data_IF_991496058644
#
_entry.id   IF_991496058644
#
_cell.length_a   1.000
_cell.length_b   1.000
_cell.length_c   1.000
_cell.angle_alpha   90.00
_cell.angle_beta   90.00
_cell.angle_gamma   90.00
#
_symmetry.space_group_name_H-M   'P 1'
#
loop_
_entity.id
_entity.type
_entity.pdbx_description
1 polymer ?
#
# COMPACT_ATOMS: atom_id res chain seq x y z
N UNK A 1 20.41 -9.45 23.33
CA UNK A 1 20.62 -9.40 22.69
C UNK A 1 20.26 -9.17 20.98
N UNK A 2 20.74 -7.98 20.30
CA UNK A 2 20.25 -7.00 19.51
C UNK A 2 20.94 -8.49 18.15
N UNK A 3 19.96 -8.44 17.50
CA UNK A 3 20.12 -9.38 16.03
C UNK A 3 20.61 -8.64 15.27
N UNK A 4 21.92 -8.63 14.92
CA UNK A 4 22.21 -7.83 13.85
C UNK A 4 21.92 -8.51 12.17
N UNK A 5 20.93 -8.38 11.64
CA UNK A 5 20.77 -8.75 10.63
C UNK A 5 21.88 -8.10 9.60
N UNK A 6 22.34 -7.26 10.07
CA UNK A 6 23.30 -6.89 8.41
C UNK A 6 24.61 -7.74 8.00
N UNK A 7 24.21 -8.08 9.25
CA UNK A 7 25.85 -9.59 9.11
C UNK A 7 25.19 -11.07 8.23
N UNK A 8 24.05 -11.23 8.89
CA UNK A 8 23.30 -12.58 8.79
C UNK A 8 22.68 -12.40 6.95
N UNK A 9 23.16 -11.21 6.50
CA UNK A 9 21.85 -11.27 5.14
C UNK A 9 22.83 -10.40 4.03
N UNK A 10 24.23 -10.56 4.19
CA UNK A 10 25.24 -10.01 3.58
C UNK A 10 25.50 -10.21 2.51
N UNK A 11 25.18 -11.52 1.94
CA UNK A 11 25.61 -12.39 1.23
C UNK A 11 24.68 -11.55 0.12
N UNK A 12 23.45 -11.42 0.17
CA UNK A 12 22.24 -11.34 -0.21
C UNK A 12 22.15 -9.73 -1.16
N UNK A 13 22.50 -8.52 -0.60
CA UNK A 13 22.48 -7.30 -0.73
C UNK A 13 23.06 -6.69 -2.14
N UNK A 14 24.01 -7.27 -2.87
CA UNK A 14 24.36 -6.80 -3.98
C UNK A 14 24.23 -8.25 -5.03
N UNK A 15 23.17 -9.34 -4.97
CA UNK A 15 22.44 -10.24 -5.62
C UNK A 15 21.53 -9.33 -6.20
N UNK A 16 21.12 -9.61 -7.76
CA UNK A 16 19.88 -9.11 -8.63
C UNK A 16 18.91 -9.82 -7.76
N UNK A 17 17.75 -9.48 -8.46
CA UNK A 17 16.18 -9.99 -7.63
C UNK A 17 16.22 -11.25 -8.51
N UNK A 18 15.76 -12.45 -7.84
CA UNK A 18 14.92 -13.59 -8.53
C UNK A 18 14.49 -13.23 -9.66
N UNK A 19 14.11 -13.63 -10.98
CA UNK A 19 13.10 -13.86 -11.94
C UNK A 19 12.57 -15.62 -12.11
N UNK A 20 11.51 -15.30 -11.97
CA UNK A 20 10.72 -16.85 -12.06
C UNK A 20 10.06 -16.51 -13.24
N UNK A 21 10.14 -17.51 -14.57
CA UNK A 21 9.64 -17.44 -15.54
C UNK A 21 9.29 -19.34 -15.83
N UNK A 22 8.70 -19.75 -15.69
CA UNK A 22 7.79 -20.91 -16.08
C UNK A 22 8.37 -22.10 -14.94
N UNK A 23 8.68 -21.40 -13.80
CA UNK A 23 9.68 -22.41 -12.98
C UNK A 23 8.36 -22.88 -11.78
N UNK A 24 9.16 -24.28 -10.84
CA UNK A 24 8.04 -24.72 -10.08
C UNK A 24 7.29 -23.45 -8.70
N UNK A 25 8.62 -22.59 -8.74
CA UNK A 25 8.23 -21.36 -8.05
C UNK A 25 7.06 -21.04 -8.37
N UNK A 26 6.83 -19.75 -9.48
CA UNK A 26 5.77 -19.46 -9.95
C UNK A 26 4.96 -20.17 -10.38
N UNK A 27 5.03 -21.41 -10.21
CA UNK A 27 3.53 -22.48 -10.76
C UNK A 27 2.87 -22.72 -9.02
N UNK A 28 3.50 -22.73 -7.96
CA UNK A 28 3.23 -22.85 -6.71
C UNK A 28 2.81 -21.11 -6.67
N UNK A 29 3.38 -20.13 -6.72
CA UNK A 29 2.77 -18.83 -6.56
C UNK A 29 2.76 -18.07 -7.51
N UNK A 30 1.70 -18.12 -8.22
CA UNK A 30 1.38 -17.41 -9.05
C UNK A 30 0.98 -15.75 -8.69
N UNK A 31 1.62 -15.04 -10.16
CA UNK A 31 1.29 -13.40 -10.15
C UNK A 31 -0.25 -13.39 -9.85
N UNK A 32 -0.55 -12.29 -8.55
CA UNK A 32 -1.86 -12.25 -8.83
C UNK A 32 -2.24 -11.22 -9.74
N UNK A 33 -3.45 -11.46 -10.39
CA UNK A 33 -4.05 -10.60 -11.26
C UNK A 33 -4.46 -8.89 -11.40
N UNK A 34 -4.26 -7.74 -11.92
CA UNK A 34 -4.37 -6.38 -11.55
C UNK A 34 -5.66 -6.22 -11.07
N UNK A 35 -6.91 -6.75 -11.50
CA UNK A 35 -8.32 -6.78 -10.77
C UNK A 35 -8.65 -7.07 -9.78
N UNK A 36 -8.22 -8.60 -9.16
CA UNK A 36 -7.85 -9.29 -8.03
C UNK A 36 -7.18 -7.98 -7.10
N UNK A 37 -6.09 -7.53 -7.76
CA UNK A 37 -5.75 -6.23 -6.58
C UNK A 37 -6.17 -5.44 -6.77
N UNK A 38 -6.96 -4.85 -7.17
CA UNK A 38 -7.79 -3.53 -7.24
C UNK A 38 -8.87 -4.20 -6.32
N UNK A 39 -9.40 -4.79 -6.27
CA UNK A 39 -10.73 -5.51 -4.85
C UNK A 39 -10.19 -4.65 -3.40
N UNK A 40 -8.89 -5.68 -3.51
CA UNK A 40 -8.09 -5.02 -1.82
C UNK A 40 -8.53 -3.50 -1.72
N UNK A 41 -8.77 -2.56 -2.47
CA UNK A 41 -8.75 -1.08 -2.45
C UNK A 41 -10.42 -0.85 -2.35
N UNK A 42 -10.93 -1.85 -2.95
CA UNK A 42 -12.37 -1.25 -3.09
C UNK A 42 -13.21 -0.61 -1.76
N UNK A 43 -12.73 -1.40 -0.13
CA UNK A 43 -13.51 -1.25 1.18
C UNK A 43 -12.98 0.42 1.05
N UNK A 44 -11.95 0.73 0.41
CA UNK A 44 -11.30 2.24 0.64
C UNK A 44 -12.32 3.27 -0.46
N UNK A 45 -12.59 2.72 -1.28
CA UNK A 45 -13.22 3.32 -2.25
C UNK A 45 -14.07 4.66 -2.49
N UNK A 46 -14.67 4.60 -1.04
CA UNK A 46 -15.68 5.60 -0.28
C UNK A 46 -14.66 6.90 0.25
N UNK A 47 -13.86 6.43 0.40
CA UNK A 47 -12.62 7.42 1.15
C UNK A 47 -12.48 8.57 -0.27
N UNK A 48 -12.09 8.52 -1.39
CA UNK A 48 -12.27 9.40 -2.44
C UNK A 48 -13.04 10.95 -2.01
N UNK A 49 -12.50 11.87 -2.11
CA UNK A 49 -13.07 12.65 -1.92
C UNK A 49 -13.45 13.46 -0.18
N UNK A 50 -13.25 12.56 0.16
CA UNK A 50 -13.33 12.44 1.66
C UNK A 50 -12.32 14.08 2.05
N UNK A 51 -11.39 13.85 1.61
CA UNK A 51 -10.56 15.75 2.61
C UNK A 51 -11.36 16.64 1.79
N UNK A 52 -11.83 16.18 0.41
CA UNK A 52 -12.77 17.58 -0.21
C UNK A 52 -14.16 17.83 0.47
N UNK A 53 -14.75 16.59 0.85
CA UNK A 53 -15.73 16.99 1.69
C UNK A 53 -15.70 17.95 3.13
N UNK A 54 -14.20 17.49 3.68
CA UNK A 54 -13.86 18.22 5.02
C UNK A 54 -13.77 19.44 4.93
N UNK A 55 -13.11 19.91 4.31
CA UNK A 55 -12.59 21.52 3.35
C UNK A 55 -14.27 22.08 3.10
N UNK A 56 -15.26 21.83 2.70
CA UNK A 56 -16.55 22.46 2.21
C UNK A 56 -17.44 22.24 3.64
N UNK A 57 -17.52 21.34 4.28
CA UNK A 57 -17.96 21.34 5.99
C UNK A 57 -17.34 22.42 6.88
N UNK A 58 -16.03 22.71 6.57
CA UNK A 58 -15.00 23.78 7.66
C UNK A 58 -15.42 24.94 6.85
N UNK A 59 -15.59 25.58 5.27
CA UNK A 59 -16.49 26.70 4.83
C UNK A 59 -17.69 26.69 4.98
N UNK A 60 -18.25 25.94 5.32
CA UNK A 60 -19.98 26.01 5.51
C UNK A 60 -20.45 26.39 7.01
N UNK A 61 -19.56 25.90 7.63
CA UNK A 61 -19.42 25.83 9.21
C UNK A 61 -18.68 27.30 9.84
N UNK A 62 -19.34 28.26 9.23
CA UNK A 62 -19.02 29.97 9.84
C UNK A 62 -19.52 29.78 10.95
N UNK A 63 -18.81 29.48 12.27
CA UNK A 63 -19.31 29.95 13.77
C UNK A 63 -19.95 31.24 13.37
N UNK A 64 -20.91 31.65 13.97
CA UNK A 64 -21.70 32.89 14.20
C UNK A 64 -21.28 33.95 14.71
N UNK A 65 -20.81 34.94 13.78
CA UNK A 65 -19.51 35.99 14.96
C UNK A 65 -20.39 36.31 15.89
N UNK A 66 -19.77 36.64 17.10
CA UNK A 66 -20.27 36.84 18.56
C UNK A 66 -21.22 38.38 18.30
N UNK A 67 -22.21 38.27 19.02
CA UNK A 67 -23.44 39.30 19.11
C UNK A 67 -22.70 40.46 19.66
#
# INVERSE_FOLDING_TARGET
MQNDYSKAYADIIDKERPVHNGDDFEAKHPRMPREARAKIFAPFAALKGHNEALEETGRTHVLPEDF
#
